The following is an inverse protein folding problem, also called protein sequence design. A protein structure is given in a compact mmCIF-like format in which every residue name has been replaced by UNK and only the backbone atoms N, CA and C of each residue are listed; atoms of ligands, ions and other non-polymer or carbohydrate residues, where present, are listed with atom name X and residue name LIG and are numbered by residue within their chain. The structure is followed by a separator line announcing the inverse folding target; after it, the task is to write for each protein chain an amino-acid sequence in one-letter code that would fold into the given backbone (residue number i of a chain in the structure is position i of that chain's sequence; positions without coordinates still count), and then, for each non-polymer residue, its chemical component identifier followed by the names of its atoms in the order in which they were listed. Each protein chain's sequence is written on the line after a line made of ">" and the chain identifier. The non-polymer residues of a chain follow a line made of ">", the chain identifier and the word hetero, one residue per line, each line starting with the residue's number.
data_IF_754098729676
#
_entry.id   IF_754098729676
#
_cell.length_a   1.000
_cell.length_b   1.000
_cell.length_c   1.000
_cell.angle_alpha   90.00
_cell.angle_beta   90.00
_cell.angle_gamma   90.00
#
_symmetry.space_group_name_H-M   'P 1'
#
loop_
_entity.id
_entity.type
_entity.pdbx_description
1 polymer ?
#
# COMPACT_ATOMS: atom_id res chain seq x y z
N UNK A 1 -0.22 -3.52 12.16
CA UNK A 1 -0.86 -2.90 11.12
C UNK A 1 -0.15 -3.04 9.78
N UNK A 2 -1.09 -3.38 8.72
CA UNK A 2 -0.52 -3.32 7.39
C UNK A 2 0.86 -2.58 7.20
N UNK A 3 1.77 -3.11 6.91
CA UNK A 3 2.59 -2.17 6.37
C UNK A 3 2.51 -1.54 4.70
N UNK A 4 2.48 -0.35 4.55
CA UNK A 4 2.71 0.19 3.12
C UNK A 4 3.37 0.22 1.68
N UNK A 5 4.34 -0.73 2.11
CA UNK A 5 5.90 -1.52 1.73
C UNK A 5 5.30 -1.77 0.21
N UNK A 6 4.53 -2.63 0.03
CA UNK A 6 4.17 -2.71 -1.36
C UNK A 6 3.45 -1.41 -2.20
N UNK A 7 2.37 -1.22 -1.68
CA UNK A 7 1.53 -0.06 -1.81
C UNK A 7 2.58 1.15 -2.33
N UNK A 8 3.30 1.81 -1.80
CA UNK A 8 4.58 2.71 -2.17
C UNK A 8 5.53 2.30 -3.46
N UNK A 9 5.57 1.11 -3.39
CA UNK A 9 6.26 0.48 -4.47
C UNK A 9 6.06 0.70 -6.06
N UNK A 10 4.74 0.08 -6.08
CA UNK A 10 3.72 0.05 -7.00
C UNK A 10 3.35 1.37 -7.45
N UNK A 11 3.31 2.62 -6.70
CA UNK A 11 2.85 3.76 -6.61
C UNK A 11 4.30 4.50 -7.51
N UNK A 12 5.60 4.44 -6.78
CA UNK A 12 6.38 4.76 -7.95
C UNK A 12 6.85 3.88 -8.92
N UNK A 13 6.47 2.50 -9.19
CA UNK A 13 6.82 1.80 -10.54
C UNK A 13 5.50 2.11 -11.66
N UNK A 14 4.75 2.85 -11.41
CA UNK A 14 3.35 3.66 -12.04
C UNK A 14 3.93 4.70 -12.24
N UNK A 15 4.65 5.68 -11.82
CA UNK A 15 5.32 6.94 -11.77
C UNK A 15 3.70 7.86 -10.94
N UNK A 16 3.42 7.53 -9.81
CA UNK A 16 2.55 8.28 -9.15
C UNK A 16 2.90 8.87 -7.63
N UNK A 17 2.52 9.99 -8.44
CA UNK A 17 2.98 10.98 -6.75
C UNK A 17 1.68 11.10 -5.59
N UNK A 18 2.42 11.24 -4.92
CA UNK A 18 1.43 11.62 -3.39
C UNK A 18 0.33 12.92 -3.81
N UNK A 19 0.44 13.83 -4.63
CA UNK A 19 -0.42 14.65 -5.19
C UNK A 19 -1.95 13.99 -5.75
N UNK A 20 -1.53 13.46 -6.74
CA UNK A 20 -2.00 12.42 -7.52
C UNK A 20 -3.11 11.29 -7.19
N UNK A 21 -2.73 10.90 -5.59
CA UNK A 21 -3.23 10.15 -4.79
C UNK A 21 -4.11 11.50 -3.89
N UNK A 22 -3.77 12.21 -3.52
CA UNK A 22 -4.58 13.45 -3.32
C UNK A 22 -5.50 13.78 -3.81
N UNK A 23 -5.54 14.56 -5.13
CA UNK A 23 -6.11 14.63 -6.32
C UNK A 23 -7.68 13.60 -6.30
N UNK A 24 -6.77 12.23 -6.80
CA UNK A 24 -8.12 10.74 -6.78
C UNK A 24 -8.88 10.53 -5.51
N UNK A 25 -8.28 10.71 -4.52
CA UNK A 25 -8.63 10.52 -2.51
C UNK A 25 -9.69 11.77 -2.17
N UNK A 26 -9.52 12.79 -2.54
CA UNK A 26 -10.24 14.08 -2.42
C UNK A 26 -10.09 14.09 -1.30
N UNK A 27 -8.72 14.44 -0.66
CA UNK A 27 -8.32 14.49 0.32
C UNK A 27 -6.85 15.25 0.51
N UNK A 28 -6.79 16.40 1.48
CA UNK A 28 -5.53 17.00 1.56
C UNK A 28 -4.15 16.10 1.95
N UNK A 29 -2.91 16.59 1.64
CA UNK A 29 -1.76 16.13 1.49
C UNK A 29 -1.62 15.43 2.80
N UNK A 30 -1.55 16.21 3.65
CA UNK A 30 -1.26 15.57 5.36
C UNK A 30 -2.22 14.39 5.73
N UNK A 31 -3.78 14.34 5.03
CA UNK A 31 -4.06 13.10 5.27
C UNK A 31 -3.56 12.18 4.26
N UNK A 32 -3.57 11.97 3.55
CA UNK A 32 -2.87 11.37 2.53
C UNK A 32 -1.72 10.63 3.24
N UNK A 33 -0.62 11.32 3.70
CA UNK A 33 0.54 11.14 4.34
C UNK A 33 0.29 10.44 5.79
N UNK A 34 -0.76 10.44 6.44
CA UNK A 34 -0.86 10.02 7.66
C UNK A 34 -1.69 8.72 7.47
N UNK A 35 -2.15 8.25 6.06
CA UNK A 35 -2.94 7.06 5.56
C UNK A 35 -1.67 6.27 5.42
N UNK A 36 -0.91 7.06 4.44
CA UNK A 36 0.85 5.79 4.58
C UNK A 36 1.45 5.70 5.77
N UNK A 37 1.88 6.29 6.49
CA UNK A 37 2.13 6.04 7.57
C UNK A 37 1.59 5.42 8.55
N UNK A 38 0.51 5.44 8.74
CA UNK A 38 -0.30 5.05 10.57
C UNK A 38 -1.36 5.18 10.28
N UNK A 39 -2.41 5.57 9.55
CA UNK A 39 -3.93 5.30 9.58
C UNK A 39 -4.09 4.36 8.40
N UNK A 40 -3.63 4.08 7.70
CA UNK A 40 -4.03 3.02 6.06
C UNK A 40 -5.48 3.73 5.55
N UNK A 41 -5.93 2.54 4.62
CA UNK A 41 -6.81 3.28 3.99
C UNK A 41 -8.16 2.92 4.13
N UNK A 42 -9.28 3.29 3.88
CA UNK A 42 -10.26 2.97 3.85
C UNK A 42 -10.68 2.28 2.61
N UNK A 43 -11.74 0.89 3.11
CA UNK A 43 -12.08 0.10 1.86
C UNK A 43 -12.37 1.16 0.45
N UNK A 44 -12.97 1.66 0.53
CA UNK A 44 -13.65 2.74 -0.66
C UNK A 44 -12.25 3.62 -1.24
N UNK A 45 -11.17 4.06 -0.18
CA UNK A 45 -9.72 4.16 -0.80
C UNK A 45 -8.78 3.23 -1.50
N UNK A 46 -9.18 1.89 -1.11
CA UNK A 46 -8.28 1.30 -1.86
C UNK A 46 -9.05 0.33 -2.87
N UNK A 47 -10.07 1.04 -3.17
CA UNK A 47 -10.57 0.33 -4.78
C UNK A 47 -10.76 1.43 -5.48
N UNK A 48 -10.73 2.90 -5.09
CA UNK A 48 -10.42 3.73 -5.98
C UNK A 48 -9.11 3.64 -6.87
N UNK A 49 -8.05 3.48 -5.84
CA UNK A 49 -6.72 3.18 -6.12
C UNK A 49 -6.18 2.09 -6.70
N UNK A 50 -7.07 0.41 -6.46
CA UNK A 50 -7.10 -0.46 -7.05
C UNK A 50 -7.57 -0.34 -8.71
N UNK A 51 -8.71 0.44 -8.51
CA UNK A 51 -9.67 0.54 -10.47
C UNK A 51 -8.32 1.70 -11.16
N UNK A 52 -7.87 2.93 -10.52
CA UNK A 52 -7.42 4.34 -11.06
C UNK A 52 -5.99 3.66 -11.49
N UNK A 53 -5.11 2.93 -10.61
CA UNK A 53 -4.10 2.55 -11.03
C UNK A 53 -3.36 1.02 -11.55
N UNK A 54 -4.07 -0.16 -11.11
CA UNK A 54 -3.87 -1.09 -11.21
C UNK A 54 -3.16 -1.87 -10.60
N UNK A 55 -3.19 -1.27 -9.07
CA UNK A 55 -2.55 -1.68 -8.40
C UNK A 55 -3.47 -3.24 -7.54
N UNK A 56 -2.73 -4.43 -7.31
CA UNK A 56 -3.03 -5.67 -6.84
C UNK A 56 -3.57 -5.25 -5.62
N UNK A 57 -4.84 -6.05 -4.81
CA UNK A 57 -5.46 -5.58 -3.52
C UNK A 57 -4.73 -6.16 -2.33
N UNK A 58 -3.80 -7.16 -2.87
CA UNK A 58 -2.66 -7.78 -1.69
C UNK A 58 -1.62 -6.64 -1.46
N UNK A 59 -1.17 -5.87 -2.20
CA UNK A 59 -0.32 -4.73 -1.55
C UNK A 59 -0.59 -3.88 -0.90
N UNK A 60 -1.98 -3.28 -0.17
CA UNK A 60 -2.37 -2.78 0.91
C UNK A 60 -2.93 -3.94 2.10
N UNK A 61 -2.48 -5.09 2.02
CA UNK A 61 -2.34 -5.63 3.44
C UNK A 61 -1.13 -6.46 3.46
N UNK A 62 -0.26 -6.13 3.38
CA UNK A 62 1.11 -6.79 3.46
C UNK A 62 1.34 -6.59 4.70
N UNK A 63 1.72 -7.67 5.45
CA UNK A 63 2.24 -7.62 7.14
C UNK A 63 3.40 -8.41 7.01
N UNK A 64 4.45 -7.30 7.84
CA UNK A 64 6.14 -7.66 8.01
C UNK A 64 5.96 -8.58 9.11
N UNK A 65 5.31 -8.92 9.84
CA UNK A 65 5.07 -9.60 11.05
C UNK A 65 4.88 -11.39 10.65
N UNK A 66 4.04 -11.55 9.14
CA UNK A 66 3.98 -12.99 8.91
C UNK A 66 4.88 -13.09 8.01
N UNK A 67 5.58 -12.60 7.33
CA UNK A 67 7.07 -12.88 6.33
C UNK A 67 8.38 -13.41 6.98
N UNK A 68 8.32 -12.66 8.10
CA UNK A 68 9.88 -12.25 9.06
C UNK A 68 9.47 -14.61 9.46
N UNK A 69 8.86 -15.18 9.74
CA UNK A 69 8.26 -16.26 9.55
C UNK A 69 8.08 -17.55 8.24
N UNK A 70 8.94 -17.25 6.80
CA UNK A 70 7.96 -17.38 5.88
C UNK A 70 9.78 -17.81 5.24
N UNK A 71 10.52 -17.31 5.69
CA UNK A 71 12.17 -17.15 4.80
C UNK A 71 12.67 -18.34 5.79
N UNK A 72 12.25 -18.84 6.53
CA UNK A 72 12.51 -20.09 7.08
C UNK A 72 12.69 -21.28 5.73
N UNK A 73 13.57 -20.79 5.01
CA UNK A 73 13.55 -22.43 4.12
C UNK A 73 13.99 -23.44 4.49
N UNK A 74 13.27 -24.74 4.20
CA UNK A 74 13.28 -25.93 4.54
C UNK A 74 14.28 -26.31 4.15
N UNK A 75 15.56 -26.15 4.24
CA UNK A 75 16.72 -26.75 3.68
C UNK A 75 17.01 -28.24 4.46
N UNK A 76 16.39 -29.09 4.65
CA UNK A 76 16.08 -30.53 5.24
C UNK A 76 16.29 -31.18 4.07
N UNK A 77 16.91 -31.24 3.14
CA UNK A 77 17.47 -32.16 2.27
C UNK A 77 17.89 -33.85 3.31
#
# INVERSE_FOLDING_TARGET
>A
MYSNKYLKAYLILKDVRQTDVTLLLNKSISTVRRKFENLGFTQSDIVLLHDKYDIPLEAFFYDETKDKNGFLFNNNK
#
